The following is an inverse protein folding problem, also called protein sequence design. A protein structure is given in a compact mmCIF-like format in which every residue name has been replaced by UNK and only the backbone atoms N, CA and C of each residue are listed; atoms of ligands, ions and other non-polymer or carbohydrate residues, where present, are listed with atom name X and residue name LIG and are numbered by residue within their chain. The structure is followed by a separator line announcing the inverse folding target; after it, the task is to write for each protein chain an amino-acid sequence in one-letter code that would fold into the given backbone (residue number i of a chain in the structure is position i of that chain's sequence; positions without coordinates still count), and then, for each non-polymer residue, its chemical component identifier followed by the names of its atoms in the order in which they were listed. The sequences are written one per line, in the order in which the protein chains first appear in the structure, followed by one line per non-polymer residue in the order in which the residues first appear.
data_IF_902456472712
#
_entry.id   IF_902456472712
#
_cell.length_a   1.000
_cell.length_b   1.000
_cell.length_c   1.000
_cell.angle_alpha   90.00
_cell.angle_beta   90.00
_cell.angle_gamma   90.00
#
_symmetry.space_group_name_H-M   'P 1'
#
loop_
_entity.id
_entity.type
_entity.pdbx_description
1 polymer ?
#
# COMPACT_ATOMS: atom_id res chain seq x y z
N UNK A 1 -18.77 0.98 0.46
CA UNK A 1 -17.89 -0.13 0.11
C UNK A 1 -16.90 0.03 1.02
N UNK A 2 -16.79 -1.70 1.43
CA UNK A 2 -16.29 -2.74 1.40
C UNK A 2 -15.13 -2.57 1.84
N UNK A 3 -14.50 -3.06 3.06
CA UNK A 3 -13.23 -2.98 3.52
C UNK A 3 -12.31 -4.26 2.71
N UNK A 4 -12.57 -4.30 1.48
CA UNK A 4 -12.01 -5.49 0.95
C UNK A 4 -11.67 -4.92 -0.10
N UNK A 5 -11.39 -3.39 -0.67
CA UNK A 5 -11.07 -3.26 -2.02
C UNK A 5 -9.89 -1.56 -1.43
N UNK A 6 -9.86 -1.87 -0.31
CA UNK A 6 -8.90 -0.40 0.08
C UNK A 6 -7.70 -0.24 -0.40
N UNK A 7 -7.03 -1.08 -0.72
CA UNK A 7 -5.84 -1.00 -1.33
C UNK A 7 -5.92 -0.61 -2.32
N UNK A 8 -6.52 -1.58 -3.46
CA UNK A 8 -6.92 -0.45 -4.76
C UNK A 8 -7.86 0.63 -5.14
N UNK A 9 -8.37 0.65 -4.31
CA UNK A 9 -9.17 2.29 -4.20
C UNK A 9 -7.62 3.27 -3.65
N UNK A 10 -6.54 2.91 -2.87
CA UNK A 10 -5.58 3.68 -2.44
C UNK A 10 -4.80 3.82 -3.74
N UNK A 11 -4.09 2.78 -4.74
CA UNK A 11 -3.66 3.02 -5.53
C UNK A 11 -3.78 3.69 -6.55
N UNK A 12 -5.48 3.28 -6.75
CA UNK A 12 -6.00 3.89 -8.27
C UNK A 12 -6.07 5.33 -8.15
N UNK A 13 -6.50 5.72 -6.54
CA UNK A 13 -6.56 7.25 -6.17
C UNK A 13 -5.20 7.72 -6.01
N UNK A 14 -4.29 7.13 -5.43
CA UNK A 14 -2.83 7.61 -5.83
C UNK A 14 -2.51 7.74 -7.04
N UNK A 15 -3.13 7.18 -8.28
CA UNK A 15 -3.19 7.18 -9.25
C UNK A 15 -3.61 7.78 -10.59
N UNK A 16 -4.72 8.80 -9.74
CA UNK A 16 -5.82 9.44 -10.04
C UNK A 16 -6.17 8.89 -11.65
N UNK A 17 -6.67 7.20 -11.54
CA UNK A 17 -7.46 6.41 -11.92
C UNK A 17 -7.49 4.91 -12.18
N UNK A 18 -8.16 4.09 -12.84
CA UNK A 18 -8.34 2.86 -12.51
C UNK A 18 -7.06 2.19 -13.43
N UNK A 19 -6.28 2.34 -12.99
CA UNK A 19 -5.15 1.02 -13.11
C UNK A 19 -4.95 -0.50 -12.91
N UNK A 20 -5.38 -0.38 -11.42
CA UNK A 20 -5.49 -1.61 -10.76
C UNK A 20 -6.59 -2.33 -10.27
N UNK A 21 -6.79 -3.41 -11.20
CA UNK A 21 -8.01 -4.23 -10.44
C UNK A 21 -7.65 -5.35 -9.58
N UNK A 22 -8.65 -5.36 -8.34
CA UNK A 22 -8.27 -6.96 -7.89
C UNK A 22 -7.49 -8.31 -8.14
N UNK A 23 -7.96 -8.27 -9.63
CA UNK A 23 -6.93 -9.61 -10.37
C UNK A 23 -5.45 -9.30 -10.34
N UNK A 24 -5.15 -7.94 -10.89
CA UNK A 24 -4.01 -7.38 -11.26
C UNK A 24 -3.25 -7.75 -9.45
N UNK A 25 -3.45 -7.23 -8.79
CA UNK A 25 -3.33 -7.09 -7.01
C UNK A 25 -2.89 -8.40 -6.84
N UNK A 26 -4.24 -9.71 -6.98
CA UNK A 26 -3.86 -10.65 -6.61
C UNK A 26 -3.03 -12.02 -7.10
N UNK A 27 -2.77 -11.23 -8.37
CA UNK A 27 -1.32 -11.90 -9.60
C UNK A 27 -0.16 -11.60 -8.43
N UNK A 28 -0.08 -9.93 -8.52
CA UNK A 28 1.55 -9.40 -7.52
C UNK A 28 1.73 -9.87 -6.15
N UNK A 29 0.22 -10.74 -5.30
CA UNK A 29 0.62 -11.19 -4.58
C UNK A 29 1.02 -12.56 -4.66
N UNK A 30 0.30 -13.33 -5.51
CA UNK A 30 1.15 -14.71 -5.73
C UNK A 30 2.72 -14.60 -6.42
N UNK A 31 2.68 -13.89 -7.67
CA UNK A 31 4.09 -13.69 -7.60
C UNK A 31 5.20 -13.65 -6.57
N UNK A 32 4.59 -12.78 -5.98
CA UNK A 32 5.53 -12.40 -4.47
C UNK A 32 5.94 -13.40 -3.71
N UNK A 33 4.77 -14.10 -3.34
CA UNK A 33 4.58 -15.67 -2.39
C UNK A 33 5.05 -16.59 -3.32
N UNK A 34 5.43 -16.75 -4.20
CA UNK A 34 6.80 -17.27 -5.21
C UNK A 34 7.79 -17.29 -5.12
N UNK A 35 8.36 -15.71 -5.04
CA UNK A 35 9.66 -15.13 -5.11
C UNK A 35 10.48 -15.66 -3.94
N UNK A 36 9.27 -15.30 -3.03
CA UNK A 36 9.91 -15.61 -1.38
C UNK A 36 9.61 -17.12 -1.16
N UNK A 37 9.05 -18.38 -1.36
CA UNK A 37 9.36 -19.15 -1.60
C UNK A 37 10.60 -20.03 -2.31
N UNK A 38 10.86 -19.30 -3.64
CA UNK A 38 11.91 -19.31 -3.91
C UNK A 38 13.01 -19.04 -3.36
N UNK A 39 13.00 -17.71 -2.98
CA UNK A 39 14.36 -17.17 -2.22
C UNK A 39 14.59 -17.97 -0.93
N UNK A 40 13.22 -18.50 -0.13
CA UNK A 40 13.43 -19.27 0.97
C UNK A 40 13.98 -20.86 0.55
N UNK A 41 13.71 -21.46 -0.58
CA UNK A 41 14.37 -22.44 -1.44
C UNK A 41 16.06 -22.93 -1.15
N UNK A 42 16.11 -21.55 -1.99
CA UNK A 42 17.66 -20.93 -1.93
C UNK A 42 18.40 -20.95 -0.77
N UNK A 43 17.88 -20.09 0.22
CA UNK A 43 18.83 -19.17 1.35
C UNK A 43 19.10 -20.26 2.52
N UNK A 44 18.41 -21.40 2.15
CA UNK A 44 18.54 -21.93 3.78
C UNK A 44 19.31 -23.02 3.94
N UNK A 45 19.96 -23.35 5.11
CA UNK A 45 21.02 -24.43 5.24
C UNK A 45 20.02 -25.59 5.66
N UNK A 46 19.43 -26.29 4.56
CA UNK A 46 17.99 -27.18 4.49
C UNK A 46 17.05 -27.74 3.69
N UNK A 47 16.84 -26.55 2.92
CA UNK A 47 16.25 -26.50 1.45
C UNK A 47 15.18 -26.49 1.74
N UNK A 48 14.26 -27.21 0.65
CA UNK A 48 12.73 -27.73 0.91
C UNK A 48 12.06 -28.42 1.60
N UNK A 49 13.21 -28.97 3.11
CA UNK A 49 12.39 -29.52 4.14
C UNK A 49 12.84 -28.69 5.61
N UNK A 50 13.16 -27.73 5.22
CA UNK A 50 12.89 -26.59 6.35
C UNK A 50 11.34 -26.42 7.14
N UNK A 51 11.06 -26.56 8.64
CA UNK A 51 9.92 -26.39 8.76
C UNK A 51 8.97 -25.31 8.46
N UNK A 52 9.97 -24.19 8.35
CA UNK A 52 9.44 -23.24 8.26
C UNK A 52 8.98 -23.00 6.84
N UNK A 53 9.85 -23.95 5.49
CA UNK A 53 9.33 -23.67 4.22
C UNK A 53 7.91 -24.71 4.40
N UNK A 54 7.68 -26.00 4.80
CA UNK A 54 6.68 -26.32 4.80
C UNK A 54 5.81 -25.48 5.89
N UNK A 55 5.49 -24.27 6.42
CA UNK A 55 4.98 -23.71 7.07
C UNK A 55 3.95 -22.81 6.39
N UNK A 56 5.14 -22.01 5.46
CA UNK A 56 4.79 -21.22 4.48
C UNK A 56 4.09 -21.44 3.38
N UNK A 57 4.25 -22.99 3.16
CA UNK A 57 3.38 -23.90 2.17
C UNK A 57 1.82 -24.22 2.29
N UNK A 58 2.28 -24.38 3.03
CA UNK A 58 1.04 -24.75 3.90
C UNK A 58 0.01 -23.61 4.97
N UNK A 59 0.56 -22.43 4.62
CA UNK A 59 0.20 -21.48 5.48
C UNK A 59 -0.68 -20.97 4.58
N UNK A 60 -1.06 -20.54 3.38
CA UNK A 60 -1.89 -20.16 2.35
C UNK A 60 -0.85 -18.95 1.57
N UNK A 61 -1.73 -17.60 1.06
CA UNK A 61 -0.44 -16.63 1.09
C UNK A 61 -0.28 -15.21 2.01
N UNK A 62 0.55 -15.04 2.79
CA UNK A 62 0.96 -14.33 3.43
C UNK A 62 0.79 -12.83 3.06
N UNK A 63 0.47 -12.71 1.57
CA UNK A 63 0.45 -11.15 0.97
C UNK A 63 -0.94 -11.35 0.33
N UNK A 64 -1.66 -12.00 0.21
CA UNK A 64 -3.38 -11.80 0.21
C UNK A 64 -4.25 -12.66 1.26
N UNK A 65 -5.28 -12.88 1.65
CA UNK A 65 -6.19 -12.79 2.80
C UNK A 65 -7.30 -12.79 1.62
N UNK A 66 -8.11 -13.90 2.38
CA UNK A 66 -9.89 -14.36 1.99
C UNK A 66 -10.56 -13.10 2.38
N UNK A 67 -9.76 -12.32 3.01
CA UNK A 67 -10.82 -10.75 3.61
C UNK A 67 -10.17 -9.67 2.29
N UNK A 68 -9.30 -10.18 1.38
CA UNK A 68 -9.13 -9.23 0.48
C UNK A 68 -8.01 -8.06 0.75
N UNK A 69 -7.86 -8.25 2.22
CA UNK A 69 -6.81 -7.28 2.38
C UNK A 69 -4.96 -7.84 1.33
N UNK A 70 -4.54 -6.63 1.24
CA UNK A 70 -3.28 -6.94 0.74
C UNK A 70 -2.06 -6.17 1.52
N UNK A 71 -0.91 -7.18 1.49
CA UNK A 71 0.45 -6.84 2.18
C UNK A 71 0.66 -5.56 1.32
N UNK A 72 1.97 -4.83 2.68
CA UNK A 72 2.55 -3.78 1.73
C UNK A 72 3.15 -3.83 0.23
N UNK A 73 3.81 -5.29 0.87
CA UNK A 73 5.22 -5.35 -0.22
C UNK A 73 3.72 -5.80 -1.41
N UNK A 74 3.13 -6.33 -1.54
CA UNK A 74 1.83 -5.79 -2.68
C UNK A 74 1.70 -4.40 -3.25
N UNK A 75 1.85 -3.40 -2.41
CA UNK A 75 1.33 -2.51 -2.66
C UNK A 75 2.92 -1.63 -3.07
N UNK A 76 3.92 -1.86 -2.55
CA UNK A 76 5.78 -1.71 -3.01
C UNK A 76 5.51 -2.59 -4.39
N UNK A 77 5.14 -3.67 -4.73
CA UNK A 77 5.53 -4.14 -5.61
C UNK A 77 4.42 -3.35 -7.34
N UNK A 78 3.32 -3.32 -7.27
CA UNK A 78 2.33 -2.76 -7.45
C UNK A 78 2.75 -1.14 -8.17
N UNK A 79 3.09 0.06 -7.53
CA UNK A 79 4.30 0.97 -7.13
C UNK A 79 5.34 0.84 -8.24
N UNK A 80 6.34 -0.20 -8.52
CA UNK A 80 7.63 -0.48 -8.64
C UNK A 80 7.19 -0.48 -10.06
N UNK A 81 6.17 -0.97 -10.83
CA UNK A 81 5.82 -1.05 -12.42
C UNK A 81 5.84 0.46 -12.43
N UNK A 82 5.49 1.34 -11.75
CA UNK A 82 4.99 2.77 -11.98
C UNK A 82 6.76 3.39 -11.83
N UNK A 83 7.62 2.96 -11.72
CA UNK A 83 9.06 3.53 -10.79
C UNK A 83 8.74 4.70 -10.01
N UNK A 84 7.64 4.04 -9.21
CA UNK A 84 7.29 4.79 -7.84
C UNK A 84 8.16 4.04 -6.73
N UNK A 85 9.09 4.80 -5.42
CA UNK A 85 9.13 4.22 -4.53
C UNK A 85 8.20 4.41 -3.56
N UNK A 86 7.89 3.37 -2.51
CA UNK A 86 7.23 3.75 -1.20
C UNK A 86 8.21 3.57 -0.61
N UNK A 87 8.53 4.33 0.65
CA UNK A 87 9.36 4.41 1.76
C UNK A 87 8.68 5.19 2.92
N UNK A 88 9.02 4.80 4.48
CA UNK A 88 8.65 5.17 5.76
C UNK A 88 8.31 6.65 5.55
N UNK A 89 7.16 7.41 6.41
CA UNK A 89 7.20 9.30 6.35
C UNK A 89 8.91 9.32 6.63
N UNK A 90 9.42 10.33 6.11
CA UNK A 90 10.82 11.28 6.25
C UNK A 90 10.63 12.80 6.53
N UNK A 91 9.51 12.91 4.98
CA UNK A 91 9.61 14.63 4.69
C UNK A 91 8.24 14.43 4.44
N UNK A 92 7.66 15.66 4.04
CA UNK A 92 6.51 15.73 3.74
C UNK A 92 6.37 15.92 2.29
N UNK A 93 6.34 15.25 1.02
CA UNK A 93 6.24 14.87 -0.57
C UNK A 93 5.01 15.07 -1.22
N UNK A 94 4.95 15.14 -2.69
CA UNK A 94 3.89 14.89 -3.17
C UNK A 94 1.96 13.85 -2.77
N UNK A 95 2.53 12.86 -1.95
CA UNK A 95 1.54 12.03 -1.78
C UNK A 95 2.14 11.04 -0.77
N UNK A 96 1.56 9.96 -0.08
CA UNK A 96 1.30 9.39 1.06
C UNK A 96 0.54 8.26 1.12
N UNK A 97 0.71 7.27 1.11
CA UNK A 97 -0.19 5.88 1.50
C UNK A 97 -0.05 5.83 3.19
N UNK A 98 -1.25 5.51 3.69
CA UNK A 98 -1.10 5.42 5.35
C UNK A 98 -2.04 4.04 5.05
N UNK A 99 -1.95 3.18 6.31
CA UNK A 99 -2.52 1.98 6.59
C UNK A 99 -2.41 2.32 7.93
N UNK A 100 -3.76 1.70 8.69
CA UNK A 100 -4.46 1.35 9.98
C UNK A 100 -5.10 0.00 9.77
N UNK A 101 -4.83 -0.44 10.96
CA UNK A 101 -5.70 -2.16 11.26
C UNK A 101 -6.70 -2.78 9.82
N UNK A 102 -5.25 -3.00 9.07
CA UNK A 102 -5.65 -3.40 7.52
C UNK A 102 -6.28 -2.41 6.54
N UNK A 103 -6.20 -1.26 6.91
CA UNK A 103 -7.00 -0.06 5.93
C UNK A 103 -6.03 0.42 5.14
N UNK A 104 -5.96 0.62 4.04
CA UNK A 104 -5.18 1.16 3.39
C UNK A 104 -5.96 2.70 2.63
N UNK A 105 -5.41 3.88 3.13
CA UNK A 105 -5.90 4.88 2.05
C UNK A 105 -4.75 6.11 1.74
N UNK A 106 -4.91 6.98 1.07
CA UNK A 106 -4.02 7.75 0.48
C UNK A 106 -4.27 9.26 0.56
N UNK A 107 -3.47 9.73 0.92
CA UNK A 107 -3.59 10.94 0.93
C UNK A 107 -2.68 12.10 -0.14
N UNK A 108 -3.46 12.87 -0.95
CA UNK A 108 -2.72 13.19 -2.42
C UNK A 108 -3.09 14.34 -2.64
N UNK A 109 -1.79 15.14 -2.43
CA UNK A 109 -2.10 16.56 -3.52
C UNK A 109 -2.26 16.66 -4.89
N UNK A 110 -3.59 17.25 -4.73
CA UNK A 110 -3.82 17.10 -6.90
C UNK A 110 -4.48 18.28 -6.85
N UNK A 111 -4.89 18.27 -8.51
CA UNK A 111 -5.66 20.03 -8.98
C UNK A 111 -4.50 20.85 -9.42
N UNK A 112 -4.98 21.87 -9.59
CA UNK A 112 -4.51 23.35 -9.77
C UNK A 112 -3.26 24.24 -8.83
N UNK A 113 -3.96 23.75 -8.03
CA UNK A 113 -3.37 24.75 -6.20
C UNK A 113 -2.46 23.85 -5.44
N UNK A 114 -1.21 24.08 -5.48
CA UNK A 114 -0.16 23.56 -4.60
C UNK A 114 -0.31 23.34 -3.42
N UNK A 115 -1.27 23.66 -2.56
CA UNK A 115 -1.63 23.61 -0.98
C UNK A 115 -2.96 22.71 -1.20
N UNK A 116 -3.17 22.30 -1.54
CA UNK A 116 -4.72 21.47 -1.47
C UNK A 116 -4.51 19.87 -1.30
N UNK A 117 -4.46 19.57 -0.36
CA UNK A 117 -4.46 18.23 0.40
C UNK A 117 -5.88 17.37 0.10
N UNK A 118 -5.95 16.43 -0.28
CA UNK A 118 -7.04 15.08 0.08
C UNK A 118 -7.01 14.23 0.74
N UNK A 119 -7.51 14.20 1.64
CA UNK A 119 -8.03 12.53 2.29
C UNK A 119 -9.05 12.14 1.31
N UNK A 120 -8.50 10.53 1.05
CA UNK A 120 -8.89 9.95 -0.10
C UNK A 120 -9.10 8.46 0.33
N UNK A 121 -9.50 8.43 1.34
CA UNK A 121 -10.11 7.51 2.30
C UNK A 121 -11.32 6.60 1.66
N UNK A 122 -11.72 5.68 1.50
CA UNK A 122 -12.59 4.64 0.86
C UNK A 122 -13.51 4.86 1.57
N UNK A 123 -13.60 4.97 3.23
CA UNK A 123 -14.92 5.18 4.32
C UNK A 123 -15.68 6.25 3.60
N UNK A 124 -14.70 7.69 3.62
CA UNK A 124 -15.58 8.92 2.92
C UNK A 124 -16.46 8.73 1.84
N UNK A 125 -17.50 9.07 1.78
CA UNK A 125 -18.47 9.12 0.60
C UNK A 125 -17.93 10.79 -0.67
N UNK A 126 -16.85 11.11 -0.25
CA UNK A 126 -15.92 11.80 -1.26
C UNK A 126 -15.14 12.69 -0.46
N UNK A 127 -13.51 13.07 -1.26
CA UNK A 127 -12.82 13.56 -1.08
C UNK A 127 -12.54 14.79 -0.34
N UNK A 128 -12.11 14.53 1.19
CA UNK A 128 -12.24 15.25 2.89
C UNK A 128 -10.58 16.44 2.59
N UNK A 129 -10.99 17.46 1.86
CA UNK A 129 -9.85 18.76 1.78
C UNK A 129 -9.19 18.54 3.70
N UNK A 130 -7.96 18.73 3.03
CA UNK A 130 -7.04 19.21 4.03
C UNK A 130 -5.57 20.12 4.35
N UNK A 131 -6.35 20.91 5.08
CA UNK A 131 -4.79 22.37 4.39
C UNK A 131 -3.49 22.12 5.15
N UNK A 132 -2.28 22.50 4.43
CA UNK A 132 -0.98 22.09 4.47
C UNK A 132 -0.88 22.73 6.17
N UNK A 133 -1.34 23.07 6.93
CA UNK A 133 -1.38 23.49 7.99
C UNK A 133 -1.90 22.59 8.93
N UNK A 134 -2.92 21.85 8.37
CA UNK A 134 -3.81 20.62 9.32
C UNK A 134 -2.82 19.20 8.90
N UNK A 135 -2.45 19.15 7.62
CA UNK A 135 -1.81 18.22 7.52
C UNK A 135 -0.47 17.60 8.02
N UNK A 136 0.40 18.17 8.98
CA UNK A 136 1.32 18.27 9.49
C UNK A 136 1.28 17.86 10.71
N UNK A 137 -0.34 18.42 11.00
CA UNK A 137 -1.08 17.90 12.73
C UNK A 137 -1.61 16.57 12.63
N UNK A 138 -2.29 16.19 11.30
CA UNK A 138 -3.17 15.21 10.92
C UNK A 138 -2.12 13.93 11.06
N UNK A 139 -0.95 14.24 10.27
CA UNK A 139 0.04 12.37 10.05
C UNK A 139 0.67 12.68 11.44
N UNK A 140 0.80 13.66 11.97
CA UNK A 140 1.27 13.60 13.62
C UNK A 140 0.53 12.85 14.28
N UNK A 141 -0.72 13.34 14.63
CA UNK A 141 -1.87 12.79 15.27
C UNK A 141 -2.19 10.48 14.61
N UNK A 142 -2.31 10.83 13.17
CA UNK A 142 -2.20 9.29 12.99
C UNK A 142 -0.77 8.27 13.29
N UNK A 143 0.06 9.19 13.44
CA UNK A 143 1.69 8.70 13.81
C UNK A 143 1.76 8.21 14.99
N UNK A 144 0.72 8.78 16.15
CA UNK A 144 0.99 8.36 17.28
C UNK A 144 -0.42 7.54 17.40
N UNK A 145 -1.02 7.45 16.95
CA UNK A 145 -2.50 6.40 17.21
C UNK A 145 -1.73 5.42 16.35
N UNK A 146 -0.41 5.31 15.70
CA UNK A 146 0.30 3.65 15.43
C UNK A 146 -0.31 3.34 14.16
N UNK A 147 -0.42 4.40 12.86
CA UNK A 147 -0.50 3.90 11.64
C UNK A 147 0.82 4.15 11.11
N UNK A 148 0.74 3.27 10.32
CA UNK A 148 1.86 2.88 9.32
C UNK A 148 2.02 3.81 7.83
N UNK A 149 2.84 5.19 8.04
CA UNK A 149 2.86 6.07 7.24
C UNK A 149 3.77 5.75 5.97
N UNK A 150 3.57 5.58 4.36
CA UNK A 150 4.22 6.01 3.70
C UNK A 150 4.27 6.91 2.64
N UNK A 151 5.57 7.23 2.14
CA UNK A 151 5.67 8.66 1.18
C UNK A 151 6.02 7.77 -0.07
N UNK A 152 5.41 8.48 -1.10
CA UNK A 152 5.55 8.08 -2.26
C UNK A 152 6.52 9.17 -2.77
N UNK A 153 7.79 8.55 -3.44
CA UNK A 153 8.40 8.93 -3.99
C UNK A 153 8.50 8.96 -5.56
N UNK A 154 8.55 9.98 -6.57
CA UNK A 154 8.60 10.01 -7.75
C UNK A 154 7.76 10.84 -8.65
N UNK A 155 7.44 10.57 -10.54
CA UNK A 155 6.50 11.42 -10.94
C UNK A 155 5.15 10.31 -10.80
N UNK A 156 4.28 11.18 -10.14
CA UNK A 156 2.81 10.71 -10.07
C UNK A 156 1.97 11.51 -11.27
N UNK A 157 1.18 10.37 -11.86
CA UNK A 157 0.30 11.08 -13.50
C UNK A 157 -0.06 12.19 -12.58
N UNK A 158 -0.53 13.14 -13.40
CA UNK A 158 -1.01 14.88 -12.89
C UNK A 158 -2.55 14.64 -13.14
#
# INVERSE_FOLDING_TARGET
QEGQLCAQHALNTLLQGPYFTVVDLSQLAMQLDEEEAAAMAESNVGGIESADFVKFKQGGSSNYDDSGFFSVQVICRALQVWNLELRPIGSIDAAFICNLNEHWFTLRQFGRSPNRWYDLNSLFKEPKYISETYLAMFISQIQMEGYSIFVILGDLPR
#
